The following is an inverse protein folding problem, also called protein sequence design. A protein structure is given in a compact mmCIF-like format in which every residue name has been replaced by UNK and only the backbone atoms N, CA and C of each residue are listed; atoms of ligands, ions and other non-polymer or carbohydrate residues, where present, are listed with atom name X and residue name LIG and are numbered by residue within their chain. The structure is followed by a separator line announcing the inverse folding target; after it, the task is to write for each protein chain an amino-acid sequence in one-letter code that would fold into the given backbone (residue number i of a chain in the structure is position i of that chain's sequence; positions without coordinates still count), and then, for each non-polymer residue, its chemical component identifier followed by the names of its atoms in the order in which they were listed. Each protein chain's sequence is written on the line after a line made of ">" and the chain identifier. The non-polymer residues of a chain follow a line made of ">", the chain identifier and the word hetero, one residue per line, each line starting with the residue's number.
data_IF_363664894846
#
_entry.id   IF_363664894846
#
_cell.length_a   1.000
_cell.length_b   1.000
_cell.length_c   1.000
_cell.angle_alpha   90.00
_cell.angle_beta   90.00
_cell.angle_gamma   90.00
#
_symmetry.space_group_name_H-M   'P 1'
#
loop_
_entity.id
_entity.type
_entity.pdbx_description
1 polymer ?
#
# COMPACT_ATOMS: atom_id res chain seq x y z
N UNK A 1 41.40 -12.46 37.05
CA UNK A 1 42.31 -13.30 35.57
C UNK A 1 41.72 -14.54 35.52
N UNK A 2 40.51 -15.02 34.76
CA UNK A 2 39.85 -16.05 34.64
C UNK A 2 39.49 -16.05 33.01
N UNK A 3 40.66 -15.62 32.21
CA UNK A 3 40.14 -15.74 30.78
C UNK A 3 38.99 -17.12 29.98
N UNK A 4 38.34 -16.73 29.90
CA UNK A 4 37.23 -17.52 28.57
C UNK A 4 38.31 -18.17 27.79
N UNK A 5 38.00 -19.16 27.34
CA UNK A 5 38.79 -19.88 26.63
C UNK A 5 39.37 -19.23 25.10
N UNK A 6 40.62 -19.85 24.21
CA UNK A 6 40.81 -19.12 23.17
C UNK A 6 39.47 -19.74 21.80
N UNK A 7 38.62 -20.42 22.13
CA UNK A 7 37.90 -20.41 21.20
C UNK A 7 36.63 -19.83 21.69
N UNK A 8 36.17 -19.29 22.53
CA UNK A 8 34.79 -18.86 23.17
C UNK A 8 34.49 -17.77 22.01
N UNK A 9 33.41 -17.50 20.94
CA UNK A 9 32.95 -16.27 20.05
C UNK A 9 31.66 -15.54 20.88
N UNK A 10 32.26 -14.48 21.46
CA UNK A 10 31.44 -13.78 21.97
C UNK A 10 29.95 -13.36 21.01
N UNK A 11 30.16 -13.80 19.24
CA UNK A 11 28.57 -13.65 18.44
C UNK A 11 27.98 -14.93 18.78
N UNK A 12 26.81 -14.58 19.36
CA UNK A 12 25.87 -15.49 19.58
C UNK A 12 25.80 -16.44 18.19
N UNK A 13 25.37 -17.39 17.77
CA UNK A 13 25.62 -18.33 16.65
C UNK A 13 23.86 -18.19 16.57
N UNK A 14 22.87 -17.85 17.55
CA UNK A 14 21.96 -17.67 17.67
C UNK A 14 21.00 -16.50 16.81
N UNK A 15 21.49 -15.63 17.45
CA UNK A 15 20.93 -14.41 17.49
C UNK A 15 21.47 -14.31 15.72
N UNK A 16 22.68 -14.63 14.88
CA UNK A 16 23.59 -14.40 13.93
C UNK A 16 22.23 -15.48 12.94
N UNK A 17 21.84 -16.65 13.53
CA UNK A 17 21.18 -17.43 12.67
C UNK A 17 19.68 -16.66 12.44
N UNK A 18 19.28 -16.78 13.19
CA UNK A 18 17.81 -15.92 13.63
C UNK A 18 17.32 -14.44 12.71
N UNK A 19 18.63 -13.49 12.53
CA UNK A 19 18.58 -12.66 11.90
C UNK A 19 18.79 -12.98 10.46
N UNK A 20 19.80 -13.74 9.82
CA UNK A 20 19.58 -14.03 8.74
C UNK A 20 18.41 -14.90 8.31
N UNK A 21 17.90 -15.92 9.32
CA UNK A 21 17.03 -16.45 8.40
C UNK A 21 15.42 -14.95 8.56
N UNK A 22 15.24 -14.41 9.24
CA UNK A 22 14.38 -13.66 9.23
C UNK A 22 14.45 -12.71 7.63
N UNK A 23 15.62 -12.01 7.55
CA UNK A 23 16.21 -11.31 6.56
C UNK A 23 15.84 -12.15 5.26
N UNK A 24 16.18 -13.44 5.23
CA UNK A 24 16.40 -14.13 4.27
C UNK A 24 14.88 -14.72 3.70
N UNK A 25 13.65 -14.42 4.06
CA UNK A 25 11.77 -14.86 4.07
C UNK A 25 11.79 -13.27 3.77
N UNK A 26 12.15 -12.18 4.49
CA UNK A 26 11.89 -10.45 3.69
C UNK A 26 12.72 -10.85 1.67
N UNK A 27 13.84 -10.97 2.05
CA UNK A 27 14.38 -11.07 1.01
C UNK A 27 13.25 -12.11 -0.62
N UNK A 28 13.34 -13.39 -0.11
CA UNK A 28 12.35 -14.26 -1.10
C UNK A 28 10.40 -13.73 -1.15
N UNK A 29 10.30 -12.77 -0.16
CA UNK A 29 9.15 -11.95 -0.48
C UNK A 29 9.22 -10.77 -1.16
N UNK A 30 10.25 -9.93 -1.33
CA UNK A 30 10.59 -8.90 -1.95
C UNK A 30 10.91 -9.56 -3.00
N UNK A 31 11.53 -10.40 -3.69
CA UNK A 31 11.86 -11.27 -4.86
C UNK A 31 10.72 -11.76 -5.73
N UNK A 32 9.68 -11.67 -5.26
CA UNK A 32 8.17 -12.90 -5.18
C UNK A 32 7.17 -11.32 -5.79
N UNK A 33 7.41 -10.73 -4.82
CA UNK A 33 6.65 -9.09 -5.36
C UNK A 33 6.90 -8.57 -5.97
N UNK A 34 8.35 -8.16 -6.31
CA UNK A 34 8.93 -7.71 -7.50
C UNK A 34 8.81 -8.25 -9.18
N UNK A 35 8.73 -9.89 -9.03
CA UNK A 35 8.40 -10.58 -9.94
C UNK A 35 6.49 -10.01 -10.81
N UNK A 36 6.27 -10.90 -9.32
CA UNK A 36 4.31 -10.20 -9.64
C UNK A 36 4.46 -8.67 -10.23
N UNK A 37 4.34 -8.02 -9.98
CA UNK A 37 4.88 -6.81 -10.22
C UNK A 37 5.16 -6.28 -11.53
N UNK A 38 6.51 -6.77 -11.97
CA UNK A 38 7.41 -7.26 -13.11
C UNK A 38 6.13 -7.68 -14.28
N UNK A 39 5.69 -8.78 -13.71
CA UNK A 39 4.34 -9.94 -14.44
C UNK A 39 3.73 -8.67 -15.32
N UNK A 40 2.74 -8.55 -14.08
CA UNK A 40 1.66 -7.47 -14.44
C UNK A 40 1.10 -6.48 -14.82
N UNK A 41 2.56 -5.85 -14.66
CA UNK A 41 2.75 -4.23 -15.66
C UNK A 41 3.04 -4.95 -16.91
N UNK A 42 3.86 -5.68 -17.34
CA UNK A 42 3.83 -6.07 -18.83
C UNK A 42 2.70 -6.79 -19.38
N UNK A 43 1.91 -7.36 -18.57
CA UNK A 43 0.61 -7.83 -19.35
C UNK A 43 0.01 -6.45 -19.35
N UNK A 44 -0.54 -5.51 -18.38
CA UNK A 44 -0.65 -4.13 -18.46
C UNK A 44 -0.31 -3.68 -19.64
N UNK A 45 0.72 -3.05 -20.24
CA UNK A 45 1.40 -2.53 -21.52
C UNK A 45 1.05 -3.18 -22.41
N UNK A 46 1.28 -4.24 -22.58
CA UNK A 46 0.69 -5.61 -24.11
C UNK A 46 -0.08 -4.63 -24.88
N UNK A 47 -1.31 -4.51 -24.54
CA UNK A 47 -1.86 -3.85 -24.82
C UNK A 47 -2.42 -2.18 -24.71
N UNK A 48 -1.78 -1.25 -24.03
CA UNK A 48 -2.28 -0.16 -24.02
C UNK A 48 -1.04 0.08 -23.00
N UNK A 49 -0.37 1.02 -24.17
CA UNK A 49 1.14 2.20 -23.50
C UNK A 49 0.71 3.62 -22.91
N UNK A 50 0.55 3.14 -21.81
CA UNK A 50 0.02 4.59 -20.88
C UNK A 50 1.44 5.08 -20.38
N UNK A 51 1.51 6.17 -21.37
CA UNK A 51 2.73 7.45 -20.32
C UNK A 51 2.17 8.12 -19.43
N UNK A 52 3.54 7.45 -18.58
CA UNK A 52 3.63 8.13 -17.40
C UNK A 52 3.72 9.58 -17.08
N UNK A 53 2.88 10.40 -17.19
CA UNK A 53 2.97 11.89 -17.33
C UNK A 53 3.26 12.86 -15.72
N UNK A 54 1.90 11.43 -14.60
CA UNK A 54 2.66 12.46 -13.54
C UNK A 54 2.53 11.43 -12.60
N UNK A 55 3.15 12.01 -11.19
CA UNK A 55 3.07 11.26 -9.85
C UNK A 55 2.25 10.00 -9.44
N UNK A 56 0.77 10.89 -9.91
CA UNK A 56 -0.50 10.02 -9.73
C UNK A 56 -0.64 8.94 -10.02
N UNK A 57 -0.51 8.76 -11.47
CA UNK A 57 0.05 7.91 -12.69
C UNK A 57 0.78 6.43 -11.82
N UNK A 58 1.61 6.93 -11.01
CA UNK A 58 2.75 5.72 -10.31
C UNK A 58 2.09 5.78 -9.34
N UNK A 59 1.65 6.16 -8.43
CA UNK A 59 0.74 6.00 -7.06
C UNK A 59 -0.26 5.16 -7.14
N UNK A 60 -1.20 5.47 -8.35
CA UNK A 60 -2.33 4.42 -8.72
C UNK A 60 -2.02 2.95 -9.33
N UNK A 61 -1.07 3.34 -10.32
CA UNK A 61 -0.71 1.56 -10.70
C UNK A 61 -0.44 0.48 -9.27
N UNK A 62 -0.96 -0.35 -9.08
CA UNK A 62 -0.73 -1.52 -7.74
C UNK A 62 0.68 -2.00 -8.63
N UNK A 63 0.80 -1.90 -10.15
CA UNK A 63 2.03 -3.00 -10.17
C UNK A 63 3.76 -1.90 -10.01
N UNK A 64 3.11 -1.14 -10.72
CA UNK A 64 4.61 -0.01 -10.21
C UNK A 64 4.88 0.11 -8.77
N UNK A 65 4.11 0.24 -7.85
CA UNK A 65 3.94 0.68 -6.79
C UNK A 65 4.44 -1.21 -6.09
N UNK A 66 4.06 -2.36 -6.32
CA UNK A 66 4.51 -3.75 -6.13
C UNK A 66 5.93 -3.62 -6.29
N UNK A 67 6.14 -3.14 -7.51
CA UNK A 67 7.90 -3.37 -8.03
C UNK A 67 8.66 -2.37 -7.32
N UNK A 68 8.30 -1.16 -7.11
CA UNK A 68 9.13 -0.24 -5.85
C UNK A 68 8.94 -1.07 -4.42
N UNK A 69 7.81 -1.57 -3.87
CA UNK A 69 7.99 -2.10 -2.45
C UNK A 69 8.92 -3.17 -2.96
N UNK A 70 8.39 -3.87 -3.42
CA UNK A 70 9.49 -5.17 -3.77
C UNK A 70 10.87 -5.14 -3.66
N UNK A 71 11.28 -4.23 -4.79
CA UNK A 71 12.49 -3.66 -4.42
C UNK A 71 13.15 -3.55 -3.41
N UNK A 72 12.78 -2.57 -3.05
CA UNK A 72 13.19 -1.93 -1.75
C UNK A 72 13.19 -3.04 -0.28
N UNK A 73 12.07 -4.17 -0.11
CA UNK A 73 12.73 -4.92 0.24
C UNK A 73 13.40 -5.92 0.12
N UNK A 74 13.36 -6.16 -1.31
CA UNK A 74 14.93 -7.05 -1.46
C UNK A 74 16.24 -6.25 -1.80
N UNK A 75 16.40 -5.37 -1.50
CA UNK A 75 17.65 -4.84 -1.55
C UNK A 75 18.27 -4.71 0.06
N UNK A 76 17.46 -4.17 1.09
CA UNK A 76 17.24 -4.75 2.57
C UNK A 76 17.24 -5.69 3.15
N UNK A 77 16.57 -7.04 2.65
CA UNK A 77 16.47 -8.34 3.06
C UNK A 77 18.04 -8.54 2.50
N UNK A 78 18.63 -8.22 1.31
CA UNK A 78 19.75 -8.60 1.09
C UNK A 78 21.10 -8.26 1.72
N UNK A 79 20.71 -6.99 1.91
CA UNK A 79 21.70 -6.32 2.76
C UNK A 79 21.43 -6.96 4.31
N UNK A 80 21.04 -7.25 4.84
CA UNK A 80 20.56 -8.20 6.14
C UNK A 80 20.79 -9.38 6.34
N UNK A 81 20.75 -10.02 5.35
CA UNK A 81 21.23 -11.17 4.84
C UNK A 81 23.17 -11.39 4.58
N UNK A 82 23.52 -10.40 3.98
CA UNK A 82 25.04 -10.41 4.15
C UNK A 82 26.04 -9.52 5.32
N UNK A 83 24.77 -8.91 5.90
CA UNK A 83 25.54 -7.99 6.76
C UNK A 83 25.40 -9.13 8.01
N UNK A 84 24.39 -9.71 8.20
CA UNK A 84 24.52 -11.24 9.25
C UNK A 84 25.47 -12.03 8.78
N UNK A 85 25.71 -12.57 7.91
CA UNK A 85 26.60 -13.60 7.74
C UNK A 85 27.81 -13.66 7.35
N UNK A 86 28.30 -12.13 7.06
CA UNK A 86 29.79 -12.30 6.07
C UNK A 86 30.25 -11.19 7.83
N UNK A 87 29.30 -10.86 8.45
CA UNK A 87 29.65 -10.28 9.77
C UNK A 87 30.13 -8.77 9.64
N UNK A 88 29.21 -7.75 8.11
CA UNK A 88 29.95 -6.97 7.96
C UNK A 88 29.15 -5.84 8.52
N UNK A 89 29.95 -4.97 9.32
CA UNK A 89 29.14 -4.00 10.06
C UNK A 89 28.67 -2.94 9.30
N UNK A 90 29.65 -2.53 8.07
CA UNK A 90 28.72 -1.52 7.43
C UNK A 90 27.78 -1.46 6.86
N UNK A 91 27.52 -2.57 6.34
CA UNK A 91 26.03 -3.50 5.80
C UNK A 91 24.56 -3.50 7.10
N UNK A 92 25.79 -4.17 8.38
CA UNK A 92 24.42 -4.28 8.95
C UNK A 92 23.70 -3.02 9.77
N UNK A 93 25.05 -1.77 9.85
CA UNK A 93 24.40 -0.44 9.78
C UNK A 93 23.65 0.19 8.83
N UNK A 94 23.69 -0.11 7.42
CA UNK A 94 22.92 0.52 6.49
C UNK A 94 21.26 -0.28 6.58
N UNK A 95 21.50 -1.16 6.58
CA UNK A 95 20.55 -2.11 7.29
C UNK A 95 19.11 -1.64 8.27
N UNK A 96 19.97 -1.73 9.36
CA UNK A 96 18.89 -1.32 10.18
C UNK A 96 18.75 0.67 10.55
N UNK A 97 19.88 1.34 10.19
CA UNK A 97 19.76 2.33 9.82
C UNK A 97 18.40 2.84 8.74
N UNK A 98 18.34 1.82 7.83
CA UNK A 98 17.26 2.59 7.03
C UNK A 98 15.85 2.21 7.70
N UNK A 99 15.36 0.77 8.35
CA UNK A 99 14.75 -0.10 9.06
C UNK A 99 14.60 1.67 10.13
N UNK A 100 15.49 1.67 10.49
CA UNK A 100 14.67 3.19 11.65
C UNK A 100 13.99 4.00 11.08
N UNK A 101 14.45 4.23 9.82
CA UNK A 101 13.94 5.72 9.08
C UNK A 101 12.71 5.24 9.19
N UNK A 102 12.33 4.08 8.05
CA UNK A 102 11.02 3.20 7.67
C UNK A 102 10.35 3.33 8.81
N UNK A 103 10.30 3.10 10.44
CA UNK A 103 9.55 2.84 11.56
C UNK A 103 9.47 4.68 11.90
N UNK A 104 10.44 5.87 11.72
CA UNK A 104 10.17 6.88 12.51
C UNK A 104 8.98 7.33 11.13
N UNK A 105 9.39 7.08 9.77
CA UNK A 105 7.83 7.45 8.58
C UNK A 105 6.63 6.49 9.21
N UNK A 106 6.34 5.53 9.37
CA UNK A 106 5.49 5.02 9.81
C UNK A 106 4.62 5.54 10.89
N UNK A 107 5.52 5.78 12.01
CA UNK A 107 4.56 6.86 13.19
C UNK A 107 4.35 8.06 12.78
N UNK A 108 5.16 8.56 11.74
CA UNK A 108 4.94 9.99 11.14
C UNK A 108 3.01 10.10 10.93
N UNK A 109 3.32 8.89 9.93
CA UNK A 109 2.02 8.96 9.03
C UNK A 109 0.87 8.10 9.60
N UNK A 110 1.27 7.47 11.21
CA UNK A 110 0.07 7.09 11.72
C UNK A 110 -0.63 8.65 12.51
N UNK A 111 0.40 9.41 13.22
CA UNK A 111 0.45 10.58 13.66
C UNK A 111 -0.19 11.36 13.09
N UNK A 112 -0.25 11.79 11.40
CA UNK A 112 -0.49 12.40 10.58
C UNK A 112 -2.11 11.88 10.49
N UNK A 113 -2.16 10.81 10.03
CA UNK A 113 -3.82 10.41 9.73
C UNK A 113 -4.33 10.29 10.66
N UNK A 114 -4.06 10.63 12.12
CA UNK A 114 -5.19 10.64 13.20
C UNK A 114 -4.91 11.68 13.75
N UNK A 115 -4.02 13.03 13.58
CA UNK A 115 -4.67 14.04 14.02
C UNK A 115 -5.36 15.15 13.37
N UNK A 116 -4.53 14.77 11.85
CA UNK A 116 -4.91 15.77 10.54
C UNK A 116 -6.01 15.01 9.56
N UNK A 117 -7.29 14.21 10.46
CA UNK A 117 -7.86 13.54 9.64
C UNK A 117 -8.21 14.27 8.36
N UNK A 118 -8.64 15.24 8.63
CA UNK A 118 -9.57 16.42 7.67
C UNK A 118 -8.83 16.66 6.52
N UNK A 119 -7.69 17.24 6.73
CA UNK A 119 -6.74 17.00 5.37
C UNK A 119 -6.00 15.88 4.56
N UNK A 120 -6.20 14.71 5.51
CA UNK A 120 -5.95 13.54 5.21
C UNK A 120 -6.75 13.07 4.11
N UNK A 121 -8.45 13.28 4.75
CA UNK A 121 -9.35 13.33 3.70
C UNK A 121 -9.01 14.08 2.77
N UNK A 122 -9.12 15.13 2.50
CA UNK A 122 -8.70 15.96 1.48
C UNK A 122 -8.40 16.01 -0.19
N UNK A 123 -6.94 15.24 0.73
CA UNK A 123 -5.76 15.16 -0.10
C UNK A 123 -6.31 13.71 -0.79
N UNK A 124 -6.68 12.73 -0.03
CA UNK A 124 -7.07 11.29 -0.69
C UNK A 124 -8.27 11.73 -1.54
N UNK A 125 -8.95 12.50 -1.51
CA UNK A 125 -10.25 12.85 -1.94
C UNK A 125 -9.81 13.82 -3.39
N UNK A 126 -8.79 14.32 -3.53
CA UNK A 126 -8.30 15.02 -4.77
C UNK A 126 -7.70 14.05 -5.75
N UNK A 127 -6.80 13.26 -5.03
CA UNK A 127 -5.96 12.44 -5.59
C UNK A 127 -6.59 10.93 -6.61
N UNK A 128 -8.10 11.02 -5.89
CA UNK A 128 -8.86 9.78 -6.04
C UNK A 128 -9.81 10.17 -7.23
N UNK A 129 -10.45 11.68 -7.39
CA UNK A 129 -11.25 12.53 -8.16
C UNK A 129 -10.48 12.66 -9.95
N UNK A 130 -9.20 12.94 -9.39
CA UNK A 130 -8.16 12.64 -10.54
C UNK A 130 -8.09 11.58 -11.60
N UNK A 131 -7.49 10.74 -10.63
CA UNK A 131 -7.43 9.43 -10.72
C UNK A 131 -8.52 8.58 -11.29
N UNK A 132 -9.31 8.31 -10.79
CA UNK A 132 -10.73 7.52 -10.74
C UNK A 132 -12.29 8.04 -11.65
N UNK A 133 -12.16 9.04 -11.21
CA UNK A 133 -13.27 9.52 -12.07
C UNK A 133 -13.34 10.00 -13.21
N UNK A 134 -12.36 10.82 -13.44
CA UNK A 134 -11.78 11.58 -14.49
C UNK A 134 -11.37 10.43 -15.70
N UNK A 135 -10.53 9.50 -15.33
CA UNK A 135 -10.01 8.41 -16.21
C UNK A 135 -10.54 6.85 -16.28
N UNK A 136 -12.18 7.43 -15.45
CA UNK A 136 -13.10 5.73 -15.56
C UNK A 136 -13.44 5.56 -16.97
N UNK A 137 -13.23 4.14 -17.30
CA UNK A 137 -13.34 3.53 -18.82
C UNK A 137 -11.93 3.66 -19.59
N UNK A 138 -11.12 4.73 -19.23
CA UNK A 138 -9.74 4.57 -19.65
C UNK A 138 -8.83 3.79 -19.65
N UNK A 139 -8.75 3.12 -18.17
CA UNK A 139 -7.78 2.68 -17.44
C UNK A 139 -7.87 1.73 -15.78
N UNK A 140 -9.18 2.83 -15.25
CA UNK A 140 -9.18 2.08 -13.63
C UNK A 140 -10.65 1.62 -13.40
N UNK A 141 -11.42 1.24 -14.33
CA UNK A 141 -12.70 0.74 -14.39
C UNK A 141 -13.01 -0.33 -13.24
N UNK A 142 -11.93 -1.40 -13.60
CA UNK A 142 -12.18 -2.47 -12.54
C UNK A 142 -11.92 -2.11 -11.12
N UNK A 143 -11.15 -1.49 -10.50
CA UNK A 143 -10.80 -1.02 -8.81
C UNK A 143 -11.83 -0.35 -8.99
N UNK A 144 -12.47 1.17 -9.26
CA UNK A 144 -13.49 2.04 -9.02
C UNK A 144 -14.34 0.47 -8.57
N UNK A 145 -14.99 -0.32 -9.90
CA UNK A 145 -15.86 -0.59 -9.56
C UNK A 145 -15.89 -1.76 -8.28
N UNK A 146 -14.87 -2.28 -8.01
CA UNK A 146 -14.81 -2.99 -6.98
C UNK A 146 -14.70 -2.05 -5.93
N UNK A 147 -14.31 -1.30 -5.39
CA UNK A 147 -14.59 -0.10 -4.28
C UNK A 147 -16.35 0.08 -4.37
N UNK A 148 -16.48 0.16 -5.15
CA UNK A 148 -18.04 0.48 -5.49
C UNK A 148 -19.05 -0.55 -5.01
N UNK A 149 -18.98 -1.81 -5.34
CA UNK A 149 -19.49 -2.95 -4.89
C UNK A 149 -19.13 -3.50 -3.40
N UNK A 150 -17.53 -3.31 -3.12
CA UNK A 150 -17.43 -3.93 -1.91
C UNK A 150 -17.57 -2.73 -0.66
N UNK A 151 -17.20 -1.80 -0.93
CA UNK A 151 -17.56 -0.93 0.22
C UNK A 151 -18.87 -0.03 0.28
N UNK A 152 -19.81 -0.40 -0.81
CA UNK A 152 -21.42 -0.22 -0.95
C UNK A 152 -20.99 1.49 -0.98
N UNK A 153 -20.72 2.33 -1.47
CA UNK A 153 -20.26 3.77 -2.24
C UNK A 153 -20.63 4.23 -3.26
N UNK A 154 -20.54 5.43 -3.58
CA UNK A 154 -20.86 6.05 -4.94
C UNK A 154 -19.94 7.22 -5.24
N UNK A 155 -18.87 7.35 -6.52
CA UNK A 155 -18.06 8.69 -6.50
C UNK A 155 -16.94 8.57 -5.00
N UNK A 156 -16.38 9.31 -5.07
CA UNK A 156 -15.20 10.04 -4.86
C UNK A 156 -15.67 10.68 -2.87
N UNK A 157 -16.52 11.33 -3.05
CA UNK A 157 -16.92 12.21 -2.06
C UNK A 157 -18.47 12.55 -1.80
N UNK A 158 -19.54 12.21 -2.96
CA UNK A 158 -20.25 12.35 -3.39
C UNK A 158 -20.93 11.62 -5.01
N UNK A 159 -22.17 10.77 -5.22
CA UNK A 159 -22.32 10.41 -6.10
C UNK A 159 -22.17 11.49 -7.54
N UNK A 160 -22.47 12.56 -7.41
CA UNK A 160 -22.14 13.45 -8.08
C UNK A 160 -21.08 14.00 -8.64
N UNK A 161 -20.41 13.37 -8.28
CA UNK A 161 -18.91 13.46 -8.75
C UNK A 161 -18.83 13.22 -10.46
N UNK A 162 -19.24 12.06 -10.46
CA UNK A 162 -19.78 11.22 -11.95
C UNK A 162 -20.08 12.54 -12.92
N UNK A 163 -20.40 13.90 -12.31
CA UNK A 163 -20.53 15.05 -13.52
C UNK A 163 -19.53 15.27 -13.90
N UNK A 164 -17.94 15.07 -13.40
CA UNK A 164 -16.79 15.54 -14.01
C UNK A 164 -16.33 14.56 -15.26
N UNK A 165 -16.73 13.35 -14.94
CA UNK A 165 -16.61 12.30 -16.17
C UNK A 165 -16.87 12.69 -17.66
N UNK A 166 -16.06 12.53 -18.80
CA UNK A 166 -16.50 12.51 -20.05
C UNK A 166 -17.65 11.82 -20.16
N UNK A 167 -17.73 10.56 -19.78
CA UNK A 167 -19.02 9.36 -20.23
C UNK A 167 -20.43 10.03 -19.41
N UNK A 168 -20.40 10.19 -18.51
CA UNK A 168 -21.71 10.60 -17.42
C UNK A 168 -21.73 11.67 -17.23
N UNK A 169 -21.45 12.77 -17.58
CA UNK A 169 -21.04 13.58 -17.30
C UNK A 169 -22.96 14.48 -17.96
N UNK A 170 -23.71 15.32 -17.14
CA UNK A 170 -25.43 15.65 -17.45
C UNK A 170 -25.38 16.63 -18.69
N UNK A 171 -24.26 16.99 -19.26
CA UNK A 171 -24.48 18.16 -19.92
C UNK A 171 -24.87 18.14 -21.35
N UNK A 172 -25.88 19.06 -21.65
CA UNK A 172 -26.51 19.06 -23.49
C UNK A 172 -25.89 18.64 -23.97
N UNK A 173 -24.52 19.09 -23.93
CA UNK A 173 -23.38 18.79 -25.19
C UNK A 173 -22.90 17.17 -25.22
N UNK A 174 -23.51 16.34 -23.97
CA UNK A 174 -22.90 14.94 -23.96
C UNK A 174 -23.68 14.35 -24.99
N UNK A 175 -23.15 13.24 -26.08
CA UNK A 175 -23.90 12.46 -27.06
C UNK A 175 -23.69 11.05 -26.30
N UNK A 176 -23.21 11.04 -25.02
CA UNK A 176 -22.66 9.15 -24.64
C UNK A 176 -24.31 8.81 -24.14
N UNK A 177 -24.38 7.54 -24.17
CA UNK A 177 -25.34 6.59 -23.60
C UNK A 177 -25.55 6.43 -22.84
N UNK A 178 -24.56 6.96 -21.68
CA UNK A 178 -24.48 7.13 -20.00
C UNK A 178 -24.68 8.14 -19.42
N UNK A 179 -24.82 9.27 -20.45
CA UNK A 179 -24.91 10.66 -20.10
C UNK A 179 -26.34 10.62 -18.66
N UNK A 180 -25.93 11.44 -17.70
CA UNK A 180 -27.08 11.13 -16.49
C UNK A 180 -27.29 10.23 -15.95
N UNK A 181 -26.16 9.29 -15.98
CA UNK A 181 -25.56 7.77 -15.42
C UNK A 181 -25.06 8.14 -14.09
N UNK A 182 -24.53 7.15 -13.22
CA UNK A 182 -23.75 6.61 -12.18
C UNK A 182 -22.90 4.84 -13.02
N UNK A 183 -21.90 4.78 -12.25
CA UNK A 183 -21.67 3.24 -12.84
C UNK A 183 -23.02 2.22 -12.13
N UNK A 184 -22.53 0.97 -12.90
CA UNK A 184 -23.59 0.05 -12.33
C UNK A 184 -23.13 -0.31 -10.84
N UNK A 185 -21.93 -0.30 -10.28
CA UNK A 185 -21.25 -0.35 -9.29
C UNK A 185 -21.72 0.18 -8.44
N UNK A 186 -22.23 1.59 -8.50
CA UNK A 186 -22.92 2.35 -7.69
C UNK A 186 -23.91 1.69 -7.25
N UNK A 187 -24.53 0.85 -7.70
CA UNK A 187 -26.05 0.31 -7.65
C UNK A 187 -26.33 -0.63 -6.65
N UNK A 188 -27.04 -0.50 -5.48
CA UNK A 188 -27.39 -1.19 -3.92
C UNK A 188 -27.78 -2.77 -4.13
N UNK A 189 -28.30 -3.36 -5.46
CA UNK A 189 -28.95 -4.50 -6.06
C UNK A 189 -28.64 -4.91 -7.25
N UNK A 190 -28.44 -5.29 -8.45
CA UNK A 190 -28.22 -5.85 -9.40
C UNK A 190 -29.67 -6.14 -9.68
N UNK A 191 -30.75 -6.24 -10.05
CA UNK A 191 -31.85 -6.01 -10.63
C UNK A 191 -32.80 -7.77 -10.60
N UNK A 192 -33.37 -8.16 -9.45
CA UNK A 192 -33.75 -9.58 -9.26
C UNK A 192 -34.15 -10.12 -10.62
N UNK A 193 -34.92 -9.19 -11.48
CA UNK A 193 -35.76 -9.86 -12.45
C UNK A 193 -34.18 -10.64 -13.79
N UNK A 194 -33.43 -10.20 -13.72
CA UNK A 194 -31.91 -10.90 -14.80
C UNK A 194 -30.71 -10.85 -13.48
N UNK A 195 -30.66 -12.41 -13.13
CA UNK A 195 -29.57 -12.73 -12.20
C UNK A 195 -28.34 -12.73 -13.29
N UNK A 196 -27.29 -11.17 -12.95
CA UNK A 196 -25.95 -12.08 -13.54
C UNK A 196 -25.99 -11.09 -14.68
N UNK A 197 -26.92 -9.74 -15.42
CA UNK A 197 -26.82 -8.91 -15.81
C UNK A 197 -26.63 -7.55 -15.43
N UNK A 198 -25.58 -6.78 -15.63
CA UNK A 198 -25.56 -5.43 -14.90
C UNK A 198 -26.34 -4.53 -15.42
N UNK A 199 -27.20 -3.96 -14.60
CA UNK A 199 -27.69 -2.80 -15.04
C UNK A 199 -27.07 -1.67 -15.51
N UNK A 200 -26.78 -1.42 -16.64
CA UNK A 200 -25.64 -0.14 -16.75
C UNK A 200 -26.43 1.54 -16.58
N UNK A 201 -27.79 1.40 -17.08
CA UNK A 201 -28.64 2.14 -16.69
C UNK A 201 -29.01 2.70 -15.57
N UNK A 202 -28.53 1.77 -13.85
CA UNK A 202 -29.16 2.32 -13.05
C UNK A 202 -28.86 3.40 -12.62
N UNK A 203 -29.45 4.65 -12.05
CA UNK A 203 -29.75 5.56 -10.96
C UNK A 203 -29.61 6.10 -13.05
N UNK A 204 -30.28 6.33 -13.45
CA UNK A 204 -30.44 7.26 -14.69
C UNK A 204 -31.45 8.21 -14.13
N UNK A 205 -30.72 9.61 -14.78
CA UNK A 205 -31.29 10.79 -14.20
C UNK A 205 -30.78 10.95 -12.09
N UNK A 206 -29.87 10.06 -11.62
CA UNK A 206 -29.79 10.41 -10.60
C UNK A 206 -28.76 11.74 -10.62
N UNK A 207 -28.48 12.12 -11.09
CA UNK A 207 -27.29 13.12 -11.16
C UNK A 207 -27.83 14.68 -11.56
N UNK A 208 -29.45 14.72 -12.03
CA UNK A 208 -30.10 15.77 -12.01
C UNK A 208 -31.21 15.30 -11.21
N UNK A 209 -31.68 14.47 -10.18
CA UNK A 209 -32.75 14.55 -9.39
C UNK A 209 -32.49 14.89 -8.05
N UNK A 210 -33.54 14.98 -7.53
CA UNK A 210 -33.18 15.24 -5.59
C UNK A 210 -33.38 14.21 -5.30
N UNK A 211 -32.01 13.83 -4.22
CA UNK A 211 -31.68 12.97 -3.35
C UNK A 211 -32.61 12.06 -2.74
N UNK A 212 -34.10 12.84 -1.94
CA UNK A 212 -35.30 11.74 -2.09
C UNK A 212 -36.00 10.67 -3.16
N UNK A 213 -35.90 10.85 -4.45
CA UNK A 213 -36.15 10.06 -5.30
C UNK A 213 -34.70 9.05 -6.02
N UNK A 214 -33.39 8.89 -5.00
CA UNK A 214 -32.39 8.09 -5.76
C UNK A 214 -32.13 7.05 -4.80
N UNK A 215 -33.43 6.29 -4.58
CA UNK A 215 -32.89 5.16 -3.66
C UNK A 215 -32.32 4.32 -3.80
N UNK A 216 -32.23 3.68 -5.30
CA UNK A 216 -31.49 2.72 -6.37
C UNK A 216 -29.70 2.76 -6.12
N UNK A 217 -29.20 3.52 -5.87
CA UNK A 217 -27.90 3.70 -5.43
C UNK A 217 -27.53 4.00 -4.00
N UNK A 218 -26.04 3.57 -4.01
CA UNK A 218 -25.21 4.26 -2.84
C UNK A 218 -24.98 5.45 -2.73
N UNK A 219 -25.52 6.56 -1.98
CA UNK A 219 -25.15 7.52 -2.23
C UNK A 219 -24.12 8.37 -1.03
N UNK A 220 -23.48 7.43 -0.63
CA UNK A 220 -22.43 7.64 0.06
C UNK A 220 -21.10 7.81 -0.67
N UNK A 221 -20.26 8.82 -0.54
CA UNK A 221 -18.58 8.92 -1.34
C UNK A 221 -17.80 7.83 -0.88
N UNK A 222 -17.11 7.11 -1.41
CA UNK A 222 -15.98 6.04 -1.17
C UNK A 222 -14.76 6.31 -0.15
N UNK A 223 -14.52 7.47 -0.07
CA UNK A 223 -13.48 8.23 0.75
C UNK A 223 -14.28 8.20 2.19
N UNK A 224 -15.68 8.69 2.15
CA UNK A 224 -16.53 9.11 3.44
C UNK A 224 -16.44 7.30 4.35
N UNK A 225 -17.32 6.49 3.06
CA UNK A 225 -17.17 5.03 3.36
C UNK A 225 -16.41 4.49 4.02
N UNK A 226 -14.82 4.74 3.54
CA UNK A 226 -13.91 3.79 3.89
C UNK A 226 -13.34 4.14 5.34
N UNK A 227 -13.63 5.69 5.37
CA UNK A 227 -13.29 6.19 6.80
C UNK A 227 -14.29 5.28 7.89
N UNK A 228 -15.62 5.50 7.56
CA UNK A 228 -16.56 5.10 8.36
C UNK A 228 -15.91 3.15 9.00
N UNK A 229 -16.15 2.89 7.53
CA UNK A 229 -14.76 1.55 7.79
C UNK A 229 -13.67 1.51 8.76
N UNK A 230 -13.10 1.95 8.04
CA UNK A 230 -11.75 1.97 8.82
C UNK A 230 -12.25 2.30 10.65
N UNK A 231 -12.73 3.28 10.68
CA UNK A 231 -13.60 3.60 11.89
C UNK A 231 -13.77 2.19 12.77
N UNK A 232 -14.69 1.91 12.28
CA UNK A 232 -15.66 0.46 12.57
C UNK A 232 -14.36 -0.87 12.92
N UNK A 233 -13.04 -0.81 11.69
CA UNK A 233 -12.09 -1.64 12.10
C UNK A 233 -11.37 -1.53 12.87
N UNK A 234 -11.15 -0.01 13.64
CA UNK A 234 -9.51 0.34 13.76
C UNK A 234 -8.92 -0.86 14.86
N UNK A 235 -9.47 -1.74 15.63
CA UNK A 235 -9.03 -3.19 16.07
C UNK A 235 -8.25 -3.94 15.36
N UNK A 236 -8.36 -3.98 14.03
CA UNK A 236 -7.71 -4.87 12.72
C UNK A 236 -6.92 -4.20 12.62
N UNK A 237 -6.70 -2.84 12.05
CA UNK A 237 -6.15 -1.59 11.64
C UNK A 237 -4.93 -1.67 12.63
N UNK A 238 -5.03 -1.64 13.31
CA UNK A 238 -4.43 -1.47 14.81
C UNK A 238 -3.65 -2.57 15.15
N UNK A 239 -3.96 -3.68 14.63
CA UNK A 239 -3.26 -5.06 14.79
C UNK A 239 -2.13 -5.33 13.65
N UNK A 240 -2.46 -4.41 12.56
CA UNK A 240 -1.89 -4.61 11.53
C UNK A 240 -0.31 -3.60 11.57
N UNK A 241 -0.99 -2.49 12.41
CA UNK A 241 -0.07 -1.48 12.69
C UNK A 241 1.09 -2.69 13.30
N UNK A 242 0.58 -2.64 14.31
CA UNK A 242 1.95 -3.32 15.38
C UNK A 242 2.51 -4.30 14.74
N UNK A 243 1.53 -5.15 14.25
CA UNK A 243 2.32 -6.32 13.32
C UNK A 243 2.94 -6.10 12.12
N UNK A 244 3.29 -4.98 11.43
CA UNK A 244 4.27 -4.20 10.74
C UNK A 244 5.69 -3.73 11.90
N UNK A 245 5.33 -2.46 12.85
CA UNK A 245 6.15 -2.05 13.63
C UNK A 245 7.02 -3.00 14.98
N UNK A 246 6.57 -3.96 15.14
CA UNK A 246 7.01 -5.37 16.33
C UNK A 246 8.18 -5.85 15.24
N UNK A 247 8.35 -6.42 14.22
CA UNK A 247 9.22 -6.77 13.87
C UNK A 247 10.10 -6.24 13.14
N UNK A 248 9.94 -4.84 13.00
CA UNK A 248 11.03 -3.78 12.42
C UNK A 248 11.75 -3.54 13.92
N UNK A 249 11.15 -3.31 14.68
CA UNK A 249 11.92 -2.79 16.09
C UNK A 249 12.79 -4.21 16.77
N UNK A 250 12.42 -5.66 16.27
CA UNK A 250 13.34 -6.32 16.44
C UNK A 250 14.30 -6.97 15.86
N UNK A 251 14.10 -6.20 14.35
CA UNK A 251 15.48 -6.29 13.68
C UNK A 251 16.20 -5.34 13.88
N UNK A 252 15.68 -4.31 14.03
CA UNK A 252 16.78 -3.18 15.02
C UNK A 252 17.37 -4.02 16.16
N UNK A 253 17.28 -3.92 17.30
CA UNK A 253 17.88 -4.74 18.26
C UNK A 253 18.64 -5.64 18.15
N UNK A 254 18.09 -6.68 17.32
CA UNK A 254 18.65 -8.06 16.99
C UNK A 254 20.29 -7.57 16.06
N UNK A 255 20.05 -6.59 15.31
CA UNK A 255 20.89 -6.01 14.23
C UNK A 255 21.90 -4.79 15.25
N UNK A 256 21.29 -4.42 16.32
CA UNK A 256 22.45 -3.27 17.29
C UNK A 256 23.04 -4.38 17.73
N UNK A 257 22.47 -5.45 18.52
CA UNK A 257 23.28 -6.36 19.57
C UNK A 257 24.39 -7.55 18.53
N UNK A 258 23.97 -7.48 17.51
CA UNK A 258 25.29 -8.53 16.95
C UNK A 258 25.79 -7.58 16.54
N UNK A 259 25.60 -6.00 16.30
CA UNK A 259 26.97 -5.25 15.62
C UNK A 259 28.07 -5.30 17.09
N UNK A 260 27.38 -5.35 18.04
CA UNK A 260 27.95 -4.71 19.26
C UNK A 260 28.95 -5.79 19.51
N UNK A 261 28.62 -7.45 19.30
CA UNK A 261 29.10 -8.23 19.26
C UNK A 261 30.28 -8.89 18.64
N UNK A 262 30.29 -7.64 16.94
CA UNK A 262 31.75 -7.98 16.42
C UNK A 262 32.41 -6.94 16.61
N UNK A 263 32.14 -5.76 17.23
CA UNK A 263 32.65 -5.01 17.66
C UNK A 263 33.78 -5.59 18.61
N UNK A 264 33.31 -5.83 19.63
CA UNK A 264 34.04 -6.40 21.40
C UNK A 264 34.71 -7.64 20.46
N UNK A 265 34.36 -8.94 19.61
CA UNK A 265 35.47 -10.01 18.74
C UNK A 265 36.52 -8.87 18.04
N UNK A 266 36.50 -8.19 17.36
CA UNK A 266 37.61 -7.32 16.77
C UNK A 266 38.13 -6.38 17.46
N UNK A 267 38.08 -5.86 18.85
CA UNK A 267 38.65 -5.59 20.09
C UNK A 267 39.11 -6.13 20.57
N UNK A 268 38.95 -7.44 21.08
CA UNK A 268 39.72 -8.83 21.54
C UNK A 268 40.62 -9.19 20.44
N UNK A 269 40.11 -9.03 19.52
CA UNK A 269 41.59 -9.55 18.32
C UNK A 269 42.53 -8.51 17.95
N UNK A 270 42.22 -7.24 18.07
CA UNK A 270 43.33 -6.15 18.04
C UNK A 270 44.11 -5.80 19.74
N UNK A 271 43.21 -6.15 20.60
CA UNK A 271 44.27 -6.60 22.31
C UNK A 271 45.25 -7.59 22.10
N UNK A 272 44.87 -8.66 21.61
CA UNK A 272 45.96 -9.86 21.41
C UNK A 272 47.31 -9.86 20.21
N UNK A 273 46.61 -8.93 19.44
CA UNK A 273 48.06 -8.29 18.37
C UNK A 273 49.00 -7.43 18.77
N UNK A 274 48.39 -7.04 19.87
CA UNK A 274 49.74 -5.50 20.72
C UNK A 274 50.24 -6.55 21.43
#
# INVERSE_FOLDING_TARGET
>A
MACCAKDDTFVSPFVKYILFLFNFLFWLCGGLMMGVGVWAYIEKNKYYFQEVTSIYDIMLDISIVLIIIGGVVFILGFSGCIGALRENICLLRIFYGVIILIFLGEVTIAVIAFVLRDQVKTWITDILKEGMIERYHDDEEALMDWFQENIKCCGINDYKDWNKNRYFNCTDDNHSALKCVVPYSCCKDPDEMTPGVNNILCGKGALKEDLSKVNKINTIGCVDALMQLAERNLPIIGGIVIGIAVPQLLAICLSRLLEGQIQDQRERWRNYRR
#
